data_IF_962859684924
#
_entry.id   IF_962859684924
#
_cell.length_a   1.000
_cell.length_b   1.000
_cell.length_c   1.000
_cell.angle_alpha   90.00
_cell.angle_beta   90.00
_cell.angle_gamma   90.00
#
_symmetry.space_group_name_H-M   'P 1'
#
loop_
_entity.id
_entity.type
_entity.pdbx_description
1 polymer ?
#
# COMPACT_ATOMS: atom_id res chain seq x y z
N UNK A 1 29.93 1.00 8.42
CA UNK A 1 28.48 1.74 8.97
C UNK A 1 27.63 0.35 8.29
N UNK A 2 26.94 -0.34 8.77
CA UNK A 2 25.58 -1.07 8.19
C UNK A 2 24.72 -0.34 7.43
N UNK A 3 24.69 -0.78 5.70
CA UNK A 3 23.59 -0.19 5.02
C UNK A 3 22.15 -0.19 5.72
N UNK A 4 21.49 0.94 5.70
CA UNK A 4 20.65 0.89 5.96
C UNK A 4 19.68 0.05 5.12
N UNK A 5 18.67 -0.57 5.63
CA UNK A 5 17.36 -1.37 4.37
C UNK A 5 16.74 -0.07 3.82
N UNK A 6 17.02 -0.76 2.59
CA UNK A 6 15.43 -0.35 1.81
C UNK A 6 14.09 -0.33 1.53
N UNK A 7 13.13 0.21 2.36
CA UNK A 7 11.77 -0.94 2.53
C UNK A 7 10.62 0.62 1.56
N UNK A 8 10.33 0.01 0.88
CA UNK A 8 9.04 0.69 -0.29
C UNK A 8 8.29 0.35 0.10
N UNK A 9 7.73 1.48 0.81
CA UNK A 9 6.05 1.80 1.48
C UNK A 9 5.16 2.36 0.87
N UNK A 10 4.22 1.57 0.73
CA UNK A 10 2.80 2.06 -0.25
C UNK A 10 1.91 2.47 1.24
N UNK A 11 1.74 3.72 0.86
CA UNK A 11 0.65 4.32 2.02
C UNK A 11 -0.31 5.61 1.71
N UNK A 12 -0.22 6.99 2.54
CA UNK A 12 -1.02 8.01 2.08
C UNK A 12 0.07 8.77 3.06
N UNK A 13 0.69 9.65 2.19
CA UNK A 13 1.78 10.31 2.69
C UNK A 13 1.60 11.93 2.79
N UNK A 14 0.45 12.39 2.26
CA UNK A 14 -0.27 13.82 2.57
C UNK A 14 -0.18 14.41 3.62
N UNK A 15 -0.09 15.83 4.05
CA UNK A 15 -0.03 16.33 5.41
C UNK A 15 -1.31 16.50 5.30
N UNK A 16 -2.61 16.56 4.89
CA UNK A 16 -3.86 16.94 5.34
C UNK A 16 -4.78 16.22 3.86
N UNK A 17 -6.00 16.07 4.01
CA UNK A 17 -6.72 15.54 2.82
C UNK A 17 -7.38 17.46 2.00
N UNK A 18 -7.84 17.06 1.33
CA UNK A 18 -7.75 18.57 0.33
C UNK A 18 -9.48 19.63 1.16
N UNK A 19 -10.33 18.17 1.91
CA UNK A 19 -10.82 19.21 2.98
C UNK A 19 -10.12 19.18 4.36
N UNK A 20 -8.71 18.67 4.55
CA UNK A 20 -8.35 19.62 5.83
C UNK A 20 -8.61 18.69 6.92
N UNK A 21 -9.01 17.84 6.57
CA UNK A 21 -9.07 16.49 7.31
C UNK A 21 -7.68 15.78 7.78
N UNK A 22 -7.30 14.45 8.93
CA UNK A 22 -6.64 14.47 8.87
C UNK A 22 -7.09 12.65 8.84
N UNK A 23 -6.75 11.61 8.00
CA UNK A 23 -7.34 10.51 8.11
C UNK A 23 -6.65 9.66 8.82
N UNK A 24 -7.10 8.29 10.12
CA UNK A 24 -5.82 7.84 10.43
C UNK A 24 -4.65 6.70 9.92
N UNK A 25 -5.66 6.45 8.26
CA UNK A 25 -4.32 5.89 8.12
C UNK A 25 -3.29 7.12 7.23
N UNK A 26 -3.53 8.26 6.92
CA UNK A 26 -2.56 9.06 6.73
C UNK A 26 -1.38 9.73 8.03
N UNK A 27 -2.52 9.91 9.33
CA UNK A 27 -1.60 9.33 10.54
C UNK A 27 -0.52 8.93 10.82
N UNK A 28 -1.33 7.46 10.22
CA UNK A 28 -0.29 6.12 10.71
C UNK A 28 0.89 6.26 10.13
N UNK A 29 1.03 6.35 8.47
CA UNK A 29 1.51 6.69 7.46
C UNK A 29 3.10 7.79 7.97
N UNK A 30 2.17 9.45 8.78
CA UNK A 30 3.78 9.99 8.83
C UNK A 30 4.08 9.75 10.23
N UNK A 31 3.10 9.40 11.21
CA UNK A 31 4.05 8.77 12.72
C UNK A 31 4.56 7.73 12.50
N UNK A 32 4.97 6.51 11.19
CA UNK A 32 5.69 5.68 10.79
C UNK A 32 7.20 6.92 10.32
N UNK A 33 7.18 7.43 9.28
CA UNK A 33 8.02 7.98 8.81
C UNK A 33 8.60 9.18 9.82
N UNK A 34 8.16 9.80 10.46
CA UNK A 34 8.80 10.57 11.05
C UNK A 34 9.22 9.92 12.69
N UNK A 35 8.61 8.22 12.59
CA UNK A 35 9.26 7.90 14.04
C UNK A 35 11.23 7.46 13.97
N UNK A 36 11.86 7.14 15.10
CA UNK A 36 12.82 7.15 14.81
C UNK A 36 13.52 5.61 14.21
N UNK A 37 12.47 4.76 13.72
CA UNK A 37 12.51 3.55 12.53
C UNK A 37 13.89 4.28 11.26
N UNK A 38 13.16 5.70 11.03
CA UNK A 38 13.68 6.41 9.96
C UNK A 38 15.29 5.93 10.37
N UNK A 39 15.67 6.17 11.35
CA UNK A 39 17.08 6.52 11.54
C UNK A 39 18.11 4.83 10.87
N UNK A 40 17.10 3.54 10.95
CA UNK A 40 17.68 2.44 10.78
C UNK A 40 16.83 2.12 9.26
N UNK A 41 15.93 2.46 8.51
CA UNK A 41 15.59 2.60 7.21
C UNK A 41 15.46 3.38 6.19
N UNK A 42 15.42 3.33 5.18
CA UNK A 42 15.71 4.15 4.05
C UNK A 42 14.29 4.12 3.30
N UNK A 43 13.57 5.24 3.31
CA UNK A 43 12.10 4.87 2.53
C UNK A 43 11.99 5.61 1.27
N UNK A 44 11.79 4.67 0.47
CA UNK A 44 11.05 4.81 -1.11
C UNK A 44 9.41 4.90 -1.09
N UNK A 45 9.31 5.77 -0.95
CA UNK A 45 7.35 5.90 -0.75
C UNK A 45 6.56 5.76 -1.98
N UNK A 46 5.86 5.37 -2.19
CA UNK A 46 4.25 5.30 -2.92
C UNK A 46 3.39 5.97 -2.31
N UNK A 47 2.57 7.15 -3.15
CA UNK A 47 1.55 7.94 -2.42
C UNK A 47 0.23 7.13 -2.90
N UNK A 48 -0.44 6.75 -2.02
CA UNK A 48 -2.16 6.36 -2.51
C UNK A 48 -2.90 7.06 -1.84
N UNK A 49 -2.75 8.01 -1.05
CA UNK A 49 -3.53 9.11 -1.15
C UNK A 49 -5.08 9.35 -2.10
N UNK A 50 -5.69 9.33 -1.69
CA UNK A 50 -7.45 9.56 -2.19
C UNK A 50 -7.43 10.98 -2.56
N UNK A 51 -7.79 11.76 -3.90
CA UNK A 51 -7.52 12.83 -4.13
C UNK A 51 -8.72 13.93 -4.08
N UNK A 52 -9.72 13.00 -3.82
CA UNK A 52 -11.02 13.79 -2.87
C UNK A 52 -12.30 12.93 -3.02
N UNK A 53 -13.52 12.80 -1.93
CA UNK A 53 -14.44 12.81 -1.47
C UNK A 53 -15.64 12.65 -3.25
N UNK A 54 -15.15 13.75 -3.53
CA UNK A 54 -16.08 14.88 -5.01
C UNK A 54 -15.66 13.35 -6.29
N UNK A 55 -16.87 13.40 -6.57
CA UNK A 55 -16.77 12.12 -7.69
C UNK A 55 -15.97 12.06 -9.10
N UNK A 56 -15.25 11.22 -8.48
CA UNK A 56 -13.91 11.27 -9.75
C UNK A 56 -14.78 10.02 -10.43
N UNK A 57 -14.84 10.37 -11.63
CA UNK A 57 -14.86 9.22 -12.60
C UNK A 57 -14.47 7.65 -12.53
N UNK A 58 -14.96 6.68 -11.85
CA UNK A 58 -14.24 5.56 -11.98
C UNK A 58 -12.67 5.15 -12.53
N UNK A 59 -12.66 5.40 -14.05
CA UNK A 59 -11.42 5.85 -14.99
C UNK A 59 -10.68 6.76 -14.62
N UNK A 60 -10.46 8.07 -14.00
CA UNK A 60 -9.63 8.67 -13.44
C UNK A 60 -9.44 7.68 -11.83
N UNK A 61 -9.88 6.98 -11.52
CA UNK A 61 -9.18 6.42 -10.20
C UNK A 61 -8.40 5.01 -10.76
N UNK A 62 -8.77 4.23 -11.52
CA UNK A 62 -8.04 3.43 -12.32
C UNK A 62 -6.70 3.93 -13.25
N UNK A 63 -6.79 5.06 -13.67
CA UNK A 63 -5.62 5.37 -14.17
C UNK A 63 -4.35 6.10 -13.81
N UNK A 64 -4.92 6.31 -12.09
CA UNK A 64 -4.03 6.86 -10.79
C UNK A 64 -3.73 5.56 -10.20
N UNK A 65 -4.45 4.34 -10.45
CA UNK A 65 -3.75 2.74 -9.29
C UNK A 65 -3.18 2.38 -10.82
N UNK A 66 -3.27 2.78 -12.12
CA UNK A 66 -1.92 2.09 -12.81
C UNK A 66 -1.05 2.59 -12.88
N UNK A 67 -0.72 4.04 -12.59
CA UNK A 67 0.26 4.79 -12.69
C UNK A 67 1.25 4.38 -11.16
N UNK A 68 0.39 4.36 -10.01
CA UNK A 68 1.19 3.53 -8.93
C UNK A 68 1.61 2.28 -8.55
N UNK A 69 0.69 1.45 -9.70
CA UNK A 69 1.72 0.09 -9.85
C UNK A 69 2.48 0.28 -11.05
N UNK A 70 2.74 0.85 -11.50
CA UNK A 70 4.04 1.19 -12.95
C UNK A 70 4.90 1.97 -12.02
N UNK A 71 4.78 2.56 -10.77
CA UNK A 71 5.90 3.42 -10.05
C UNK A 71 6.61 2.63 -9.44
N UNK A 72 5.47 1.40 -8.69
CA UNK A 72 6.23 0.66 -7.81
C UNK A 72 6.14 -0.43 -8.19
N UNK A 73 6.34 -1.02 -9.44
CA UNK A 73 7.23 -2.17 -10.55
C UNK A 73 8.30 -1.26 -10.81
N UNK A 74 8.86 0.20 -11.15
CA UNK A 74 9.73 0.78 -11.64
C UNK A 74 10.74 0.22 -10.61
N UNK A 75 10.17 0.94 -9.15
CA UNK A 75 11.14 1.02 -8.00
C UNK A 75 11.53 -0.34 -8.21
N UNK A 76 10.94 -1.70 -7.90
CA UNK A 76 11.11 -3.09 -7.63
C UNK A 76 12.14 -3.23 -8.83
N UNK A 77 12.00 -2.93 -9.81
CA UNK A 77 13.13 -3.10 -10.89
C UNK A 77 14.61 -2.80 -10.81
N UNK A 78 14.41 -1.54 -10.73
CA UNK A 78 15.52 -0.41 -11.10
C UNK A 78 15.94 0.53 -9.55
N UNK A 79 15.48 -0.02 -8.16
CA UNK A 79 15.54 0.37 -7.08
C UNK A 79 16.01 -1.30 -6.31
N UNK A 80 17.18 -1.33 -5.52
CA UNK A 80 17.53 -2.27 -4.22
C UNK A 80 16.44 -1.55 -3.31
N UNK A 81 15.53 -2.60 -3.61
CA UNK A 81 14.09 -2.83 -2.11
C UNK A 81 14.47 -4.25 -1.58
N UNK A 82 14.85 -3.87 -0.18
CA UNK A 82 15.07 -4.53 0.68
C UNK A 82 13.87 -5.49 1.19
N UNK A 83 12.75 -4.78 1.13
CA UNK A 83 11.18 -4.92 1.90
C UNK A 83 10.48 -4.30 1.10
N UNK A 84 9.01 -4.35 1.07
CA UNK A 84 7.69 -4.10 0.91
C UNK A 84 7.11 -3.75 1.70
N UNK A 85 6.61 -2.32 2.72
CA UNK A 85 5.62 -2.67 3.54
C UNK A 85 4.14 -1.80 3.03
N UNK A 86 3.37 -2.30 2.22
CA UNK A 86 1.73 -1.86 2.26
C UNK A 86 0.63 -1.86 2.90
N UNK A 87 0.44 -0.71 3.17
CA UNK A 87 -1.10 -0.45 4.09
C UNK A 87 -1.76 0.04 2.64
N UNK A 88 -2.91 -1.27 3.43
CA UNK A 88 -4.31 -1.50 2.69
C UNK A 88 -5.79 -1.01 3.42
N UNK A 89 -6.36 -0.29 2.53
CA UNK A 89 -7.68 -0.10 3.37
C UNK A 89 -8.71 -1.42 2.46
N UNK A 90 -9.89 -1.33 2.79
CA UNK A 90 -10.99 -2.12 1.86
C UNK A 90 -11.39 -2.09 0.46
N UNK A 91 -12.39 -2.83 -0.17
CA UNK A 91 -12.82 -2.86 -1.42
C UNK A 91 -11.80 -2.78 -2.31
N UNK A 92 -11.76 -2.33 -3.41
CA UNK A 92 -10.91 -1.57 -4.72
C UNK A 92 -8.91 -1.20 -4.12
N UNK A 93 -9.07 -0.65 -3.20
CA UNK A 93 -7.85 -0.61 -2.36
C UNK A 93 -7.05 -2.20 -1.80
N UNK A 94 -8.13 -2.79 -1.71
CA UNK A 94 -7.29 -4.18 -1.65
C UNK A 94 -6.59 -5.41 -2.77
N UNK A 95 -7.59 -4.50 -3.50
CA UNK A 95 -7.37 -5.08 -5.29
C UNK A 95 -5.81 -4.76 -5.51
N UNK A 96 -6.07 -3.54 -5.37
CA UNK A 96 -4.68 -2.59 -6.31
C UNK A 96 -3.59 -3.43 -5.30
N UNK A 97 -3.90 -2.92 -4.16
CA UNK A 97 -2.29 -3.48 -2.96
C UNK A 97 -1.58 -5.46 -2.67
N UNK A 98 -3.32 -5.50 -3.14
CA UNK A 98 -2.97 -7.14 -3.63
C UNK A 98 -2.11 -7.57 -4.51
N UNK A 99 -2.21 -6.67 -5.81
CA UNK A 99 -1.48 -7.13 -6.51
C UNK A 99 -0.52 -6.63 -6.49
N UNK A 100 0.41 -5.56 -5.74
CA UNK A 100 1.43 -4.62 -5.32
C UNK A 100 2.26 -6.07 -4.49
N UNK A 101 1.18 -6.72 -3.80
CA UNK A 101 1.94 -7.94 -3.00
C UNK A 101 2.23 -9.27 -3.83
N UNK A 102 1.35 -9.38 -4.81
CA UNK A 102 1.75 -10.57 -5.81
C UNK A 102 3.09 -9.83 -6.28
N UNK A 103 3.51 -8.55 -6.88
CA UNK A 103 4.48 -8.44 -7.97
C UNK A 103 5.33 -8.53 -6.44
N UNK A 104 5.60 -7.84 -5.36
CA UNK A 104 6.75 -8.13 -4.38
C UNK A 104 7.19 -9.30 -4.18
N UNK A 105 6.30 -10.26 -4.23
CA UNK A 105 6.83 -11.53 -4.08
C UNK A 105 6.89 -12.43 -5.26
N UNK A 106 6.63 -12.06 -6.81
CA UNK A 106 7.32 -12.75 -7.90
C UNK A 106 9.00 -12.12 -8.17
N UNK A 107 9.16 -10.77 -7.16
CA UNK A 107 10.78 -10.37 -6.94
C UNK A 107 11.13 -10.77 -5.79
N UNK A 108 11.13 -12.09 -4.78
CA UNK A 108 11.41 -12.35 -3.94
C UNK A 108 11.61 -11.66 -2.95
N UNK A 109 11.13 -10.17 -2.82
CA UNK A 109 10.86 -9.15 -1.49
C UNK A 109 9.91 -9.67 -0.29
N UNK A 110 10.90 -9.42 0.99
CA UNK A 110 10.31 -9.86 2.02
C UNK A 110 9.09 -8.21 2.14
N UNK A 111 7.65 -9.14 2.25
CA UNK A 111 6.29 -8.55 2.16
C UNK A 111 5.40 -8.28 3.65
N UNK A 112 5.27 -6.70 3.85
CA UNK A 112 4.55 -6.74 5.05
C UNK A 112 3.34 -5.83 4.18
N UNK A 113 2.23 -6.95 4.92
CA UNK A 113 0.86 -6.32 4.46
C UNK A 113 0.19 -5.27 6.00
N UNK A 114 -0.28 -4.45 5.93
CA UNK A 114 -0.91 -3.87 7.05
C UNK A 114 -2.24 -3.60 7.10
N UNK A 115 -3.54 -4.12 6.90
CA UNK A 115 -4.97 -3.86 6.80
C UNK A 115 -5.24 -2.83 7.91
N UNK A 116 -5.81 -1.93 7.45
CA UNK A 116 -6.15 -0.95 8.57
C UNK A 116 -7.48 -0.36 8.29
N UNK A 117 -8.54 -0.79 7.66
CA UNK A 117 -9.73 -1.37 7.90
C UNK A 117 -10.13 -2.56 8.44
N UNK A 118 -11.14 -2.19 9.48
CA UNK A 118 -11.94 -3.51 9.68
C UNK A 118 -13.12 -4.15 8.94
N UNK A 119 -13.65 -3.47 8.14
CA UNK A 119 -14.02 -3.39 7.11
C UNK A 119 -13.87 -4.74 5.49
N UNK A 120 -13.07 -5.42 5.99
CA UNK A 120 -12.35 -5.85 5.37
C UNK A 120 -13.26 -7.67 5.19
N UNK A 121 -13.66 -7.23 6.89
CA UNK A 121 -14.85 -8.55 6.56
C UNK A 121 -15.94 -8.64 5.61
N UNK A 122 -16.87 -7.61 5.51
CA UNK A 122 -17.80 -7.47 5.25
C UNK A 122 -17.50 -7.39 3.73
N UNK A 123 -15.97 -7.11 2.79
CA UNK A 123 -15.85 -7.68 1.45
C UNK A 123 -15.95 -9.20 1.52
N UNK A 124 -15.46 -9.79 2.40
CA UNK A 124 -15.41 -11.26 2.21
C UNK A 124 -17.05 -12.33 2.57
N UNK A 125 -17.79 -11.32 3.29
CA UNK A 125 -18.91 -11.43 2.90
C UNK A 125 -19.82 -11.22 2.26
N UNK A 126 -20.09 -10.17 1.22
CA UNK A 126 -20.59 -9.46 0.24
C UNK A 126 -20.22 -9.79 -0.91
N UNK A 127 -18.54 -9.88 -1.14
CA UNK A 127 -18.68 -10.47 -2.36
C UNK A 127 -17.79 -12.02 -2.81
N UNK A 128 -18.02 -12.81 -3.31
CA UNK A 128 -17.46 -14.04 -3.97
C UNK A 128 -16.02 -13.81 -4.14
N UNK A 129 -15.68 -13.38 -4.97
CA UNK A 129 -14.52 -12.62 -5.47
C UNK A 129 -13.57 -12.39 -4.29
N UNK A 130 -13.97 -11.61 -3.31
CA UNK A 130 -12.72 -11.11 -2.30
C UNK A 130 -12.84 -12.15 -0.81
N UNK A 131 -13.81 -12.97 -0.88
CA UNK A 131 -13.68 -14.15 0.16
C UNK A 131 -12.66 -15.08 -0.79
N UNK A 132 -12.30 -15.16 -2.06
CA UNK A 132 -11.05 -16.08 -2.79
C UNK A 132 -9.63 -15.28 -2.11
N UNK A 133 -10.11 -14.20 -3.32
CA UNK A 133 -8.68 -13.06 -2.91
C UNK A 133 -8.44 -12.68 -1.94
N UNK A 134 -8.67 -12.16 -0.85
CA UNK A 134 -8.15 -11.83 0.27
C UNK A 134 -7.46 -13.03 1.28
N UNK A 135 -8.13 -14.25 1.26
CA UNK A 135 -7.02 -15.22 1.66
C UNK A 135 -6.02 -15.82 0.83
N UNK A 136 -6.26 -16.04 -0.27
CA UNK A 136 -5.09 -15.71 -1.84
C UNK A 136 -4.28 -15.01 -0.98
N UNK A 137 -4.12 -13.76 -0.98
CA UNK A 137 -3.06 -12.88 -0.68
C UNK A 137 -2.65 -13.10 0.45
N UNK A 138 -3.42 -12.92 1.57
CA UNK A 138 -2.72 -13.66 2.65
C UNK A 138 -2.03 -14.71 2.91
N UNK A 139 -1.94 -15.96 2.42
CA UNK A 139 -1.12 -17.17 1.86
C UNK A 139 0.07 -16.86 1.39
N UNK A 140 0.09 -15.87 0.38
CA UNK A 140 1.47 -15.39 0.01
C UNK A 140 2.34 -14.52 0.59
N UNK A 141 2.03 -14.30 1.77
CA UNK A 141 2.90 -13.54 2.71
C UNK A 141 3.40 -14.23 3.92
N UNK A 142 3.20 -14.96 4.14
CA UNK A 142 3.68 -16.57 4.98
C UNK A 142 5.05 -17.09 4.24
N UNK A 143 5.59 -16.79 3.04
CA UNK A 143 6.89 -17.56 2.32
C UNK A 143 7.68 -16.26 2.14
#
# INVERSE_FOLDING_TARGET
MKLKKQVLFVGSFKSKAKDGTVGGQMFACRSLINSNISDKVDWLLVDSTADSNIIQTKWKRLIKACKRLFLFLNYLVFRKVDTCLIFTADGLSFVEKGIMVLLSKVFQKKTILAPRSGVVINDINNSRFMRYYIPFILKRLIL
#
